data_IF_428337551823
#
_entry.id   IF_428337551823
#
_cell.length_a   1.000
_cell.length_b   1.000
_cell.length_c   1.000
_cell.angle_alpha   90.00
_cell.angle_beta   90.00
_cell.angle_gamma   90.00
#
_symmetry.space_group_name_H-M   'P 1'
#
loop_
_entity.id
_entity.type
_entity.pdbx_description
1 polymer ?
#
# COMPACT_ATOMS: atom_id res chain seq x y z
N UNK A 1 -18.94 18.46 -17.71
CA UNK A 1 -18.26 19.09 -17.17
C UNK A 1 -17.83 19.10 -15.54
N UNK A 2 -19.01 18.14 -14.81
CA UNK A 2 -18.57 18.22 -13.30
C UNK A 2 -17.91 17.04 -13.12
N UNK A 3 -17.93 15.74 -13.96
CA UNK A 3 -17.29 14.62 -13.33
C UNK A 3 -15.99 14.81 -13.85
N UNK A 4 -15.50 15.58 -14.97
CA UNK A 4 -14.05 15.72 -15.92
C UNK A 4 -12.99 16.66 -14.54
N UNK A 5 -14.41 17.91 -14.28
CA UNK A 5 -13.49 19.01 -12.96
C UNK A 5 -13.04 17.81 -11.37
N UNK A 6 -14.53 16.88 -11.36
CA UNK A 6 -13.80 16.29 -10.00
C UNK A 6 -12.85 15.28 -9.78
N UNK A 7 -12.69 14.56 -11.26
CA UNK A 7 -11.31 13.86 -11.75
C UNK A 7 -10.19 14.27 -11.73
N UNK A 8 -10.02 15.93 -12.39
CA UNK A 8 -8.61 16.86 -12.71
C UNK A 8 -8.59 17.36 -11.37
N UNK A 9 -9.70 17.51 -10.37
CA UNK A 9 -9.15 17.80 -8.51
C UNK A 9 -8.80 16.56 -7.93
N UNK A 10 -8.86 15.52 -8.02
CA UNK A 10 -8.98 13.87 -7.37
C UNK A 10 -7.15 13.88 -8.28
N UNK A 11 -7.04 14.02 -9.58
CA UNK A 11 -5.67 13.90 -10.14
C UNK A 11 -4.83 14.52 -9.67
N UNK A 12 -5.13 16.20 -9.51
CA UNK A 12 -3.83 17.36 -8.85
C UNK A 12 -3.64 17.10 -8.02
N UNK A 13 -4.18 16.79 -7.19
CA UNK A 13 -4.39 16.35 -5.49
C UNK A 13 -3.27 15.20 -5.11
N UNK A 14 -3.36 14.29 -5.86
CA UNK A 14 -2.32 12.99 -5.94
C UNK A 14 -1.19 13.13 -6.81
N UNK A 15 -1.30 13.60 -7.61
CA UNK A 15 0.20 14.81 -8.17
C UNK A 15 0.55 15.36 -7.76
N UNK A 16 0.14 16.15 -6.97
CA UNK A 16 1.35 17.26 -6.10
C UNK A 16 1.31 16.57 -4.72
N UNK A 17 0.59 15.59 -4.09
CA UNK A 17 1.29 14.84 -2.67
C UNK A 17 2.03 14.11 -3.26
N UNK A 18 2.33 13.70 -4.12
CA UNK A 18 3.19 12.01 -4.51
C UNK A 18 4.05 12.92 -5.05
N UNK A 19 4.53 13.81 -5.82
CA UNK A 19 5.33 14.82 -6.25
C UNK A 19 6.03 15.50 -4.70
N UNK A 20 5.47 15.84 -4.13
CA UNK A 20 5.79 16.67 -2.96
C UNK A 20 6.56 15.45 -1.76
N UNK A 21 5.82 14.56 -1.45
CA UNK A 21 5.99 13.15 -0.69
C UNK A 21 7.52 12.71 -0.93
N UNK A 22 8.20 12.64 -2.49
CA UNK A 22 9.52 12.20 -3.02
C UNK A 22 10.33 12.88 -2.73
N UNK A 23 10.06 14.69 -3.06
CA UNK A 23 10.94 15.91 -2.44
C UNK A 23 11.37 16.01 -1.49
N UNK A 24 10.11 16.28 -0.29
CA UNK A 24 10.44 16.23 0.92
C UNK A 24 10.73 14.84 1.82
N UNK A 25 10.27 13.63 1.50
CA UNK A 25 10.79 12.42 2.18
C UNK A 25 11.70 11.83 1.50
N UNK A 26 12.09 11.63 0.47
CA UNK A 26 13.28 11.53 -0.25
C UNK A 26 14.35 12.06 -0.93
N UNK A 27 14.46 12.97 -1.71
CA UNK A 27 15.01 13.74 -2.38
C UNK A 27 15.56 14.64 -1.51
N UNK A 28 15.32 15.55 -0.26
CA UNK A 28 16.09 16.29 0.17
C UNK A 28 16.76 15.89 1.47
N UNK A 29 16.52 15.07 2.00
CA UNK A 29 17.46 13.95 3.22
C UNK A 29 18.36 13.66 2.44
N UNK A 30 18.24 12.86 1.30
CA UNK A 30 19.19 12.12 0.83
C UNK A 30 20.67 13.45 -0.12
N UNK A 31 19.71 14.30 -0.25
CA UNK A 31 20.54 15.55 -1.00
C UNK A 31 20.27 16.64 -0.85
N UNK A 32 20.54 16.93 0.65
CA UNK A 32 20.49 18.40 1.56
C UNK A 32 21.54 19.55 0.99
N UNK A 33 21.14 20.53 0.87
CA UNK A 33 21.74 21.61 0.72
C UNK A 33 21.24 22.38 -0.57
N UNK A 34 20.38 22.39 -1.25
CA UNK A 34 19.71 22.72 -2.19
C UNK A 34 18.97 23.87 -2.24
N UNK A 35 18.77 25.06 -3.15
CA UNK A 35 18.10 25.95 -2.65
C UNK A 35 16.09 25.96 -2.61
N UNK A 36 15.36 26.82 -1.80
CA UNK A 36 14.02 26.29 -1.99
C UNK A 36 13.59 26.75 -3.50
N UNK A 37 14.39 27.22 -4.32
CA UNK A 37 13.94 27.52 -5.72
C UNK A 37 14.16 26.01 -6.35
N UNK A 38 15.11 25.36 -6.05
CA UNK A 38 15.71 24.48 -6.75
C UNK A 38 14.29 23.21 -6.20
N UNK A 39 13.87 22.79 -5.30
CA UNK A 39 12.95 22.12 -4.49
C UNK A 39 11.53 22.27 -5.32
N UNK A 40 11.18 23.47 -5.17
CA UNK A 40 10.10 24.07 -6.41
C UNK A 40 9.95 23.41 -7.90
N UNK A 41 11.44 23.56 -7.81
CA UNK A 41 11.31 23.14 -9.42
C UNK A 41 11.27 21.35 -9.68
N UNK A 42 12.27 20.72 -9.19
CA UNK A 42 11.70 19.59 -8.88
C UNK A 42 10.55 18.96 -8.78
N UNK A 43 10.09 19.48 -7.79
CA UNK A 43 8.44 19.19 -7.30
C UNK A 43 7.22 19.49 -8.74
N UNK A 44 7.91 20.46 -9.45
CA UNK A 44 7.18 21.06 -10.40
C UNK A 44 7.36 19.42 -11.69
N UNK A 45 8.73 19.33 -11.58
CA UNK A 45 9.40 17.68 -12.80
C UNK A 45 8.77 16.56 -12.30
N UNK A 46 8.97 16.58 -10.95
CA UNK A 46 8.09 15.59 -10.33
C UNK A 46 6.61 15.12 -11.02
N UNK A 47 5.89 16.28 -10.49
CA UNK A 47 4.31 15.93 -10.79
C UNK A 47 4.56 15.76 -12.26
N UNK A 48 5.15 16.52 -13.30
CA UNK A 48 4.75 15.74 -14.85
C UNK A 48 5.67 14.39 -14.71
N UNK A 49 6.29 13.96 -14.33
CA UNK A 49 6.85 12.22 -14.06
C UNK A 49 5.73 11.12 -13.08
N UNK A 50 5.29 12.03 -12.77
CA UNK A 50 4.01 10.96 -11.78
C UNK A 50 2.49 11.21 -12.68
N UNK A 51 2.86 11.92 -13.23
CA UNK A 51 1.75 12.50 -14.67
C UNK A 51 1.91 11.48 -16.20
N UNK A 52 3.10 11.09 -16.01
CA UNK A 52 3.15 9.95 -17.57
C UNK A 52 3.34 8.67 -16.58
N UNK A 53 3.68 8.86 -15.66
CA UNK A 53 3.29 7.33 -14.59
C UNK A 53 2.54 6.67 -14.82
N UNK A 54 1.21 8.00 -14.41
CA UNK A 54 -0.15 7.29 -14.04
C UNK A 54 -1.26 6.95 -15.50
N UNK A 55 -0.75 7.97 -16.53
CA UNK A 55 -0.63 8.01 -18.40
C UNK A 55 -0.52 6.10 -18.64
N UNK A 56 1.11 5.83 -17.98
CA UNK A 56 1.32 4.81 -18.34
C UNK A 56 0.65 3.28 -17.61
N UNK A 57 0.13 3.27 -16.00
CA UNK A 57 -0.60 2.26 -15.70
C UNK A 57 -2.07 2.46 -16.31
N UNK A 58 -2.82 4.02 -16.66
CA UNK A 58 -3.78 3.49 -17.60
C UNK A 58 -3.95 2.77 -18.81
N UNK A 59 -2.78 3.43 -19.48
CA UNK A 59 -2.57 2.44 -21.10
C UNK A 59 -2.51 0.68 -20.27
N UNK A 60 -1.59 0.33 -18.79
CA UNK A 60 -2.04 -1.09 -18.74
C UNK A 60 -2.88 -1.60 -17.97
N UNK A 61 -3.61 -0.79 -17.40
CA UNK A 61 -4.63 -1.23 -17.21
C UNK A 61 -5.87 -1.48 -18.32
N UNK A 62 -5.81 -0.61 -19.26
CA UNK A 62 -6.87 -0.68 -20.38
C UNK A 62 -6.05 -2.12 -21.42
N UNK A 63 -5.15 -2.59 -21.23
CA UNK A 63 -4.66 -3.59 -21.97
C UNK A 63 -5.17 -4.88 -21.34
N UNK A 64 -4.72 -4.45 -20.03
CA UNK A 64 -5.30 -5.97 -19.26
C UNK A 64 -6.49 -5.94 -19.22
N UNK A 65 -7.15 -5.12 -19.62
CA UNK A 65 -9.23 -4.88 -19.11
C UNK A 65 -10.00 -6.36 -19.66
N UNK A 66 -9.69 -7.70 -19.09
CA UNK A 66 -10.68 -8.60 -19.23
C UNK A 66 -11.53 -8.69 -17.94
N UNK A 67 -12.86 -8.18 -18.34
CA UNK A 67 -13.96 -9.29 -17.53
C UNK A 67 -14.36 -8.55 -16.13
N UNK A 68 -13.09 -7.99 -15.45
CA UNK A 68 -13.52 -6.86 -14.24
C UNK A 68 -13.25 -5.77 -14.00
N UNK A 69 -14.51 -4.90 -13.61
CA UNK A 69 -14.76 -4.01 -13.31
C UNK A 69 -13.42 -3.08 -12.38
N UNK A 70 -12.55 -1.99 -13.54
CA UNK A 70 -11.12 -1.13 -12.64
C UNK A 70 -11.40 -0.63 -11.80
N UNK A 71 -12.59 -0.61 -11.57
CA UNK A 71 -13.22 0.23 -10.13
C UNK A 71 -12.77 -0.93 -8.51
N UNK A 72 -13.34 -1.77 -9.12
CA UNK A 72 -12.85 -3.16 -8.22
C UNK A 72 -11.13 -3.55 -8.06
N UNK A 73 -10.66 -2.99 -9.25
CA UNK A 73 -9.36 -3.14 -8.72
C UNK A 73 -8.30 -2.21 -8.02
N UNK A 74 -8.89 -0.86 -8.70
CA UNK A 74 -8.12 0.42 -8.00
C UNK A 74 -8.95 0.36 -6.02
N UNK A 75 -10.15 -0.03 -6.26
CA UNK A 75 -10.58 -0.01 -4.37
C UNK A 75 -9.95 -1.22 -4.39
N UNK A 76 -9.28 -2.16 -4.48
CA UNK A 76 -8.69 -3.85 -3.84
C UNK A 76 -7.22 -2.86 -3.47
N UNK A 77 -6.32 -2.17 -4.39
CA UNK A 77 -5.28 -2.02 -4.02
C UNK A 77 -5.23 -0.85 -2.78
N UNK A 78 -5.98 0.29 -2.64
CA UNK A 78 -6.71 1.27 -2.00
C UNK A 78 -7.02 0.53 -0.66
N UNK A 79 -7.66 -0.21 -0.30
CA UNK A 79 -7.52 -0.69 0.98
C UNK A 79 -6.16 -1.92 1.36
N UNK A 80 -4.94 -2.11 0.60
CA UNK A 80 -4.03 -2.46 1.07
C UNK A 80 -3.47 -1.72 1.69
N UNK A 81 -3.11 -0.21 0.76
CA UNK A 81 -2.18 0.75 1.08
C UNK A 81 -3.29 1.35 2.68
N UNK A 82 -4.30 1.90 2.57
CA UNK A 82 -4.91 2.36 3.93
C UNK A 82 -5.29 1.09 4.96
N UNK A 83 -5.16 0.74 4.72
CA UNK A 83 -4.95 -0.60 6.02
C UNK A 83 -3.82 -0.75 6.49
N UNK A 84 -2.42 -0.43 5.69
CA UNK A 84 -1.41 0.22 6.51
C UNK A 84 -0.95 0.85 7.02
N UNK A 85 -1.37 1.96 6.15
CA UNK A 85 -1.61 3.50 6.74
C UNK A 85 -2.15 3.92 8.05
N UNK A 86 -3.51 3.28 8.16
CA UNK A 86 -4.23 3.62 9.37
C UNK A 86 -3.45 2.71 10.46
N UNK A 87 -2.67 1.55 10.48
CA UNK A 87 -2.16 0.40 11.40
C UNK A 87 -1.14 1.47 11.89
N UNK A 88 -0.58 2.01 11.17
CA UNK A 88 0.62 3.01 11.70
C UNK A 88 -0.16 4.02 12.21
N UNK A 89 -0.76 4.92 11.81
CA UNK A 89 -1.73 6.30 12.30
C UNK A 89 -2.07 5.66 13.58
N UNK A 90 -2.71 4.55 14.03
CA UNK A 90 -3.13 4.01 15.43
C UNK A 90 -1.80 4.18 16.63
N UNK A 91 -0.61 3.25 15.56
CA UNK A 91 0.06 3.13 16.74
C UNK A 91 0.55 4.53 17.26
N UNK A 92 1.08 5.33 16.07
CA UNK A 92 1.43 6.55 16.54
C UNK A 92 0.81 7.73 17.49
N UNK A 93 -0.84 7.17 17.63
CA UNK A 93 -1.99 7.95 18.32
C UNK A 93 -1.88 6.97 19.59
N UNK A 94 -1.37 6.03 19.63
CA UNK A 94 -1.52 5.55 21.16
C UNK A 94 -0.74 6.32 22.18
N UNK A 95 -1.49 6.03 23.62
CA UNK A 95 -0.44 6.97 24.81
C UNK A 95 0.61 6.34 24.89
N UNK A 96 0.89 5.41 24.88
CA UNK A 96 2.14 4.34 24.88
C UNK A 96 3.13 4.52 23.81
N UNK A 97 4.19 5.05 23.41
CA UNK A 97 4.99 5.07 22.01
C UNK A 97 5.14 3.77 21.61
N UNK A 98 5.03 3.09 20.82
CA UNK A 98 5.92 2.06 19.80
C UNK A 98 6.91 2.60 19.24
N UNK A 99 8.18 1.50 19.59
CA UNK A 99 9.40 1.30 19.22
C UNK A 99 9.12 1.84 17.59
N UNK A 100 10.18 2.46 16.79
CA UNK A 100 10.18 2.56 15.52
C UNK A 100 10.43 1.36 14.38
N UNK A 101 11.50 0.49 14.75
CA UNK A 101 12.08 -0.59 14.70
C UNK A 101 10.63 -1.71 14.52
N UNK A 102 9.65 -1.36 15.63
CA UNK A 102 8.86 -2.47 15.49
C UNK A 102 7.16 -2.35 14.90
N UNK A 103 7.26 -0.86 14.94
CA UNK A 103 6.80 -0.28 14.17
C UNK A 103 6.55 -0.51 12.43
N UNK A 104 8.20 -0.34 12.16
CA UNK A 104 8.60 -0.87 10.90
C UNK A 104 8.50 -2.80 10.58
N UNK A 105 8.72 -3.71 11.60
CA UNK A 105 8.35 -4.73 11.27
C UNK A 105 7.06 -5.12 11.14
N UNK A 106 6.03 -4.80 11.84
CA UNK A 106 4.45 -4.58 12.19
C UNK A 106 4.23 -4.67 10.81
N UNK A 107 4.58 -3.30 9.81
CA UNK A 107 4.45 -2.28 9.17
C UNK A 107 4.91 -4.09 7.67
N UNK A 108 5.69 -4.21 8.27
CA UNK A 108 6.49 -5.53 6.88
C UNK A 108 5.39 -6.51 7.16
N UNK A 109 5.38 -7.28 8.12
CA UNK A 109 4.36 -8.43 8.71
C UNK A 109 2.83 -7.94 8.09
N UNK A 110 2.13 -6.95 8.40
CA UNK A 110 0.51 -6.41 7.67
C UNK A 110 0.73 -6.48 6.40
N UNK A 111 1.93 -5.95 5.78
CA UNK A 111 2.16 -6.10 4.01
C UNK A 111 1.90 -7.40 3.59
N UNK A 112 2.53 -8.11 4.25
CA UNK A 112 2.81 -9.77 4.07
C UNK A 112 1.66 -10.62 3.89
N UNK A 113 1.04 -10.47 5.07
CA UNK A 113 -0.46 -10.58 5.74
C UNK A 113 -1.37 -10.69 4.66
N UNK A 114 -1.85 -9.47 4.04
CA UNK A 114 -2.56 -8.80 3.09
C UNK A 114 -1.94 -9.47 1.59
N UNK A 115 -0.95 -10.08 1.79
CA UNK A 115 0.11 -10.41 -0.15
C UNK A 115 -0.31 -11.48 -0.30
N UNK A 116 -0.15 -12.14 1.36
CA UNK A 116 -0.93 -14.20 0.94
C UNK A 116 -2.12 -14.18 0.91
N UNK A 117 -3.04 -13.40 1.56
CA UNK A 117 -4.74 -13.26 1.26
C UNK A 117 -4.87 -13.20 0.21
N UNK A 118 -4.22 -12.10 -1.17
CA UNK A 118 -4.33 -11.61 -1.92
C UNK A 118 -3.73 -12.73 -2.84
N UNK A 119 -2.79 -13.18 -3.04
CA UNK A 119 -1.81 -14.03 -3.99
C UNK A 119 -2.72 -15.03 -4.89
N UNK A 120 -3.65 -15.99 -4.18
CA UNK A 120 -4.43 -17.25 -4.55
C UNK A 120 -5.74 -16.35 -5.37
N UNK A 121 -5.88 -14.92 -5.18
CA UNK A 121 -6.76 -14.34 -6.41
C UNK A 121 -6.61 -14.03 -7.48
N UNK A 122 -5.12 -14.20 -8.01
CA UNK A 122 -4.29 -14.15 -9.48
C UNK A 122 -4.52 -15.10 -9.84
N UNK A 123 -5.37 -15.39 -11.12
CA UNK A 123 -5.22 -16.88 -12.06
C UNK A 123 -4.34 -17.68 -11.92
N UNK A 124 -2.96 -16.76 -12.09
CA UNK A 124 -1.67 -17.76 -12.83
C UNK A 124 -0.90 -18.10 -11.05
N UNK A 125 -1.23 -17.85 -9.94
CA UNK A 125 -1.09 -17.91 -8.62
C UNK A 125 -1.95 -18.78 -7.84
N UNK A 126 -2.99 -19.07 -8.54
CA UNK A 126 -3.88 -20.14 -8.13
C UNK A 126 -3.95 -21.52 -8.59
N UNK A 127 -3.47 -21.58 -9.83
CA UNK A 127 -3.02 -22.38 -10.56
C UNK A 127 -1.66 -23.33 -10.06
N UNK A 128 -0.66 -22.24 -10.08
CA UNK A 128 0.62 -22.86 -9.66
C UNK A 128 0.69 -23.26 -8.06
N UNK A 129 0.03 -22.42 -7.13
CA UNK A 129 -0.20 -22.84 -5.45
C UNK A 129 -1.60 -24.56 -5.93
N UNK A 130 -2.27 -24.70 -6.85
CA UNK A 130 -2.53 -25.97 -6.52
C UNK A 130 -1.70 -27.13 -7.36
N UNK A 131 -1.01 -26.93 -8.11
CA UNK A 131 -0.01 -27.84 -8.39
C UNK A 131 1.25 -27.99 -7.49
N UNK A 132 1.89 -27.01 -6.84
CA UNK A 132 2.75 -26.83 -5.98
C UNK A 132 2.59 -27.54 -4.79
N UNK A 133 1.55 -26.65 -3.87
CA UNK A 133 1.21 -27.28 -2.47
C UNK A 133 -0.52 -27.71 -2.61
N UNK A 134 -0.82 -28.71 -2.97
CA UNK A 134 -2.34 -29.17 -2.93
C UNK A 134 -3.05 -28.90 -1.82
N UNK A 135 -2.17 -29.41 -0.70
CA UNK A 135 -2.79 -29.31 0.87
C UNK A 135 -3.01 -28.51 1.65
N UNK A 136 -3.00 -26.84 0.93
CA UNK A 136 -3.31 -25.71 1.17
C UNK A 136 -4.24 -25.28 0.40
N UNK A 137 -4.82 -25.57 -0.52
CA UNK A 137 -5.83 -25.02 -1.31
C UNK A 137 -7.32 -25.99 -1.04
N UNK A 138 -8.42 -25.08 -0.74
CA UNK A 138 -9.35 -26.05 -0.97
C UNK A 138 -9.42 -27.37 -2.49
N UNK A 139 -9.95 -28.50 -1.64
CA UNK A 139 -10.29 -29.19 -3.46
C UNK A 139 -11.33 -29.34 -4.08
N UNK A 140 -12.31 -28.23 -3.85
CA UNK A 140 -12.90 -27.42 -4.82
C UNK A 140 -12.75 -26.61 -5.60
N UNK A 141 -12.21 -26.53 -6.37
CA UNK A 141 -11.61 -25.19 -7.57
C UNK A 141 -12.96 -24.14 -7.60
N UNK A 142 -14.37 -24.54 -7.65
CA UNK A 142 -15.25 -23.32 -7.41
C UNK A 142 -15.58 -22.26 -6.18
N UNK A 143 -14.58 -22.85 -5.05
CA UNK A 143 -14.83 -22.17 -3.59
C UNK A 143 -13.52 -21.11 -3.57
N UNK A 144 -13.41 -20.06 -4.37
CA UNK A 144 -12.13 -19.27 -4.11
C UNK A 144 -12.12 -19.11 -3.24
N UNK A 145 -10.99 -19.07 -2.42
CA UNK A 145 -10.18 -18.38 -1.25
C UNK A 145 -9.78 -17.07 -1.06
N UNK A 146 -10.82 -16.69 -1.84
CA UNK A 146 -10.47 -15.19 -2.26
C UNK A 146 -11.22 -13.85 -1.30
N UNK A 147 -10.36 -13.63 0.21
CA UNK A 147 -10.89 -12.77 0.89
C UNK A 147 -11.64 -11.54 0.31
N UNK A 148 -12.55 -11.13 0.37
CA UNK A 148 -13.32 -9.99 0.29
C UNK A 148 -12.35 -8.94 0.21
N UNK A 149 -12.24 -7.80 -0.61
CA UNK A 149 -10.92 -6.84 -0.40
C UNK A 149 -11.59 -5.35 0.69
N UNK A 150 -12.87 -5.60 1.18
CA UNK A 150 -12.91 -4.72 1.91
C UNK A 150 -12.13 -5.24 3.35
N UNK A 151 -12.30 -6.32 3.39
CA UNK A 151 -11.34 -6.78 4.48
C UNK A 151 -9.77 -7.11 4.44
N UNK A 152 -9.13 -6.36 3.27
CA UNK A 152 -8.13 -6.29 3.18
C UNK A 152 -7.33 -5.19 4.24
N UNK A 153 -8.10 -3.94 4.38
CA UNK A 153 -7.71 -2.76 5.41
C UNK A 153 -7.45 -3.15 6.85
N UNK A 154 -8.76 -4.01 7.39
CA UNK A 154 -9.17 -4.60 8.70
C UNK A 154 -7.79 -5.35 9.07
N UNK A 155 -7.59 -6.61 8.16
CA UNK A 155 -6.52 -7.80 8.28
C UNK A 155 -4.90 -6.84 8.28
N UNK A 156 -4.82 -5.50 7.40
CA UNK A 156 -3.81 -5.62 7.14
C UNK A 156 -3.51 -4.47 8.62
N UNK A 157 -4.19 -3.78 8.88
CA UNK A 157 -4.21 -3.07 10.92
C UNK A 157 -4.07 -3.78 11.32
N UNK A 158 -5.02 -4.62 11.98
CA UNK A 158 -5.01 -5.43 12.84
C UNK A 158 -3.53 -6.13 13.20
N UNK A 159 -3.18 -6.77 11.78
CA UNK A 159 -1.84 -7.57 12.00
C UNK A 159 -0.63 -6.35 11.62
N UNK A 160 -0.64 -5.31 11.55
CA UNK A 160 0.41 -4.17 11.63
C UNK A 160 0.43 -3.98 13.23
N UNK A 161 -0.64 -3.77 13.68
CA UNK A 161 -0.96 -3.10 15.19
C UNK A 161 -0.44 -4.25 16.26
N UNK A 162 -0.97 -5.45 16.10
CA UNK A 162 -0.45 -6.77 16.84
C UNK A 162 0.99 -6.87 17.08
N UNK A 163 1.26 -7.52 15.82
CA UNK A 163 2.68 -7.22 15.58
C UNK A 163 3.80 -6.46 16.14
N UNK A 164 3.46 -5.27 15.28
CA UNK A 164 4.41 -3.85 16.64
C UNK A 164 3.84 -3.86 17.79
N UNK A 165 2.98 -4.11 18.49
CA UNK A 165 2.73 -4.31 20.00
C UNK A 165 3.02 -5.14 20.81
N UNK A 166 3.17 -6.58 20.09
CA UNK A 166 3.62 -7.21 20.46
C UNK A 166 5.44 -7.33 20.59
N UNK A 167 6.12 -7.47 19.59
CA UNK A 167 7.57 -6.97 19.36
C UNK A 167 7.94 -5.96 20.21
N UNK A 168 7.15 -4.86 20.40
CA UNK A 168 7.62 -3.70 21.44
C UNK A 168 7.68 -3.77 22.91
N UNK A 169 6.21 -5.01 23.09
CA UNK A 169 6.26 -5.52 24.58
C UNK A 169 7.68 -6.43 24.69
N UNK A 170 8.41 -7.54 24.04
CA UNK A 170 9.07 -7.90 24.30
C UNK A 170 10.53 -7.64 24.11
N UNK A 171 10.50 -6.33 23.41
CA UNK A 171 11.60 -5.83 23.48
C UNK A 171 12.09 -4.82 24.70
N UNK A 172 10.60 -4.45 25.21
CA UNK A 172 11.10 -3.81 26.33
C UNK A 172 11.28 -4.56 27.81
N UNK A 173 10.87 -5.79 27.57
CA UNK A 173 11.43 -6.46 28.77
C UNK A 173 12.60 -7.32 28.48
N UNK A 174 13.41 -7.57 27.28
CA UNK A 174 14.64 -7.73 27.46
C UNK A 174 15.98 -6.30 27.15
N UNK A 175 15.51 -5.34 27.76
CA UNK A 175 16.17 -3.85 27.74
C UNK A 175 16.53 -3.40 26.39
N UNK A 176 15.88 -3.71 25.11
CA UNK A 176 16.27 -3.22 23.73
C UNK A 176 15.39 -2.16 23.18
N UNK A 177 16.22 -1.43 23.39
CA UNK A 177 15.30 0.69 22.73
C UNK A 177 15.94 0.95 21.63
#
# INVERSE_FOLDING_TARGET
AAVLAAAMSTLSSSLNSSANAFVTDFYRPLRPGHSERWYVLLSRVMTAVWGLAQVGVAFAAYEVGSDQSVVMQVLAVAGFTTGLLLGLFVLGTMRRPVASWAALVGLVAGFLTVLVVWLPSVPAVDRWLREAVPSLMPADPSRKVALAWPWFAPVGTGTTVAVAVALDALGRRRGIR
#
